data_IF_129671606508
#
_entry.id   IF_129671606508
#
_cell.length_a   1.000
_cell.length_b   1.000
_cell.length_c   1.000
_cell.angle_alpha   90.00
_cell.angle_beta   90.00
_cell.angle_gamma   90.00
#
_symmetry.space_group_name_H-M   'P 1'
#
loop_
_entity.id
_entity.type
_entity.pdbx_description
1 polymer ?
#
# COMPACT_ATOMS: atom_id res chain seq x y z
N UNK A 1 0.15 2.26 -3.92
CA UNK A 1 -0.53 3.18 -3.96
C UNK A 1 -2.43 2.69 -3.81
N UNK A 2 -2.67 2.01 -2.98
CA UNK A 2 -3.40 1.44 -2.18
C UNK A 2 -4.27 2.20 -1.56
N UNK A 3 -5.73 2.06 -1.38
CA UNK A 3 -7.01 2.92 -0.91
C UNK A 3 -6.29 2.65 0.79
N UNK A 4 -5.82 1.70 1.06
CA UNK A 4 -5.72 1.56 2.43
C UNK A 4 -4.30 2.26 3.02
N UNK A 5 -3.39 2.72 2.29
CA UNK A 5 -2.42 3.93 2.39
C UNK A 5 -3.31 5.22 2.61
N UNK A 6 -4.08 5.62 1.71
CA UNK A 6 -4.72 6.59 1.86
C UNK A 6 -5.78 6.66 2.95
N UNK A 7 -6.63 5.96 3.27
CA UNK A 7 -7.52 5.85 4.47
C UNK A 7 -6.43 6.35 5.73
N UNK A 8 -4.87 5.28 6.02
CA UNK A 8 -4.07 5.68 7.28
C UNK A 8 -3.64 6.92 7.19
N UNK A 9 -3.68 7.61 5.90
CA UNK A 9 -2.84 8.97 5.87
C UNK A 9 -3.88 10.52 6.05
N UNK A 10 -5.01 9.74 5.18
CA UNK A 10 -6.14 11.23 5.57
C UNK A 10 -6.31 10.99 6.91
N UNK A 11 -6.59 10.22 7.81
CA UNK A 11 -6.91 9.80 8.52
C UNK A 11 -6.13 10.20 9.86
N UNK A 12 -5.03 10.08 9.35
CA UNK A 12 -3.68 11.02 10.27
C UNK A 12 -3.33 12.05 9.98
N UNK A 13 -3.31 12.71 8.88
CA UNK A 13 -3.27 14.33 8.75
C UNK A 13 -5.02 14.94 9.06
N UNK A 14 -6.08 14.18 9.00
CA UNK A 14 -7.09 15.10 9.63
C UNK A 14 -6.95 15.52 10.77
N UNK A 15 -7.35 14.32 11.53
CA UNK A 15 -7.22 13.93 13.30
C UNK A 15 -5.60 14.32 14.08
N UNK A 16 -4.36 14.18 13.18
CA UNK A 16 -3.02 14.74 13.89
C UNK A 16 -1.89 16.31 12.86
N UNK A 17 -2.98 16.47 12.27
CA UNK A 17 -1.61 17.48 11.15
C UNK A 17 -0.42 16.67 10.48
N UNK A 18 0.15 17.78 10.81
CA UNK A 18 1.37 17.29 9.99
C UNK A 18 2.38 16.33 11.12
N UNK A 19 2.24 15.74 12.45
CA UNK A 19 2.96 15.13 12.64
C UNK A 19 3.42 13.53 12.16
N UNK A 20 2.51 12.94 11.80
CA UNK A 20 2.51 12.13 11.12
C UNK A 20 3.73 11.83 9.92
N UNK A 21 3.86 12.82 9.30
CA UNK A 21 4.82 13.11 8.13
C UNK A 21 6.45 12.20 8.41
N UNK A 22 6.59 12.19 9.88
CA UNK A 22 8.03 11.68 10.09
C UNK A 22 8.05 10.15 10.02
N UNK A 23 6.60 9.73 10.10
CA UNK A 23 6.19 8.34 10.24
C UNK A 23 6.08 7.69 8.50
N UNK A 24 5.65 8.83 7.93
CA UNK A 24 5.66 8.09 6.73
C UNK A 24 7.17 8.42 5.59
N UNK A 25 7.87 9.78 6.84
CA UNK A 25 9.16 9.67 5.99
C UNK A 25 10.59 8.50 6.02
N UNK A 26 10.09 8.02 7.46
CA UNK A 26 10.80 6.89 7.66
C UNK A 26 10.22 5.44 7.36
N UNK A 27 8.97 5.46 6.88
CA UNK A 27 8.39 3.68 6.53
C UNK A 27 8.57 3.89 4.91
N UNK A 28 8.94 5.12 4.37
CA UNK A 28 9.48 4.84 3.21
C UNK A 28 11.00 4.43 2.84
N UNK A 29 11.69 5.54 3.66
CA UNK A 29 13.19 5.05 3.68
C UNK A 29 13.60 3.30 4.11
N UNK A 30 12.54 2.81 5.29
CA UNK A 30 12.69 1.26 5.80
C UNK A 30 12.10 0.52 4.51
N UNK A 31 11.18 1.11 3.51
CA UNK A 31 10.71 0.15 2.42
C UNK A 31 11.61 0.36 1.35
N UNK A 32 11.90 1.22 1.25
CA UNK A 32 13.26 1.51 0.13
C UNK A 32 14.32 0.62 0.54
N UNK A 33 14.71 0.92 1.74
CA UNK A 33 15.81 -0.05 1.91
C UNK A 33 15.71 -2.04 1.90
N UNK A 34 14.36 -2.33 2.42
CA UNK A 34 13.88 -3.57 2.36
C UNK A 34 13.49 -4.09 1.16
N UNK A 35 13.09 -3.21 0.16
CA UNK A 35 12.71 -3.27 -1.27
C UNK A 35 14.31 -3.61 -2.03
N UNK A 36 15.58 -2.80 -1.82
CA UNK A 36 16.69 -3.27 -2.25
C UNK A 36 17.29 -4.33 -1.91
N UNK A 37 16.73 -4.57 -0.56
CA UNK A 37 17.56 -6.05 -0.18
C UNK A 37 17.10 -7.05 -0.91
N UNK A 38 15.84 -7.07 -0.85
CA UNK A 38 14.78 -8.33 -1.82
C UNK A 38 15.21 -8.30 -2.84
N UNK A 39 15.32 -6.99 -3.65
CA UNK A 39 15.81 -6.99 -5.63
C UNK A 39 16.98 -8.02 -5.35
N UNK A 40 18.00 -6.97 -4.10
CA UNK A 40 19.63 -7.78 -4.51
C UNK A 40 19.62 -9.75 -4.30
N UNK A 41 18.73 -10.10 -3.20
CA UNK A 41 18.73 -11.32 -3.66
C UNK A 41 18.44 -12.33 -4.67
N UNK A 42 17.18 -11.58 -5.01
CA UNK A 42 16.78 -12.19 -6.51
C UNK A 42 17.88 -11.98 -7.84
N UNK A 43 18.71 -10.68 -7.58
CA UNK A 43 19.73 -10.79 -8.36
C UNK A 43 20.50 -11.80 -8.23
N UNK A 44 21.12 -11.61 -7.29
CA UNK A 44 22.40 -12.32 -6.84
C UNK A 44 22.29 -13.95 -6.78
N UNK A 45 21.31 -14.33 -6.66
CA UNK A 45 20.62 -15.73 -6.02
C UNK A 45 20.06 -16.68 -7.06
N UNK A 46 19.53 -15.51 -7.84
CA UNK A 46 18.06 -16.12 -8.90
C UNK A 46 17.25 -16.95 -7.97
N UNK A 47 17.06 -16.91 -6.91
CA UNK A 47 16.29 -17.51 -6.07
C UNK A 47 15.22 -16.47 -5.34
N UNK A 48 13.44 -16.62 -5.30
CA UNK A 48 13.19 -15.53 -4.71
C UNK A 48 13.18 -15.69 -3.13
N UNK A 49 12.64 -14.61 -2.28
CA UNK A 49 12.13 -14.66 -1.19
C UNK A 49 12.01 -16.08 -0.02
N UNK A 50 10.68 -16.44 -0.53
CA UNK A 50 10.11 -17.62 -0.18
C UNK A 50 10.97 -19.09 -0.38
N UNK A 51 11.67 -19.24 -1.82
CA UNK A 51 12.98 -20.06 -1.91
C UNK A 51 13.61 -20.40 -0.68
N UNK A 52 14.07 -18.59 -0.28
CA UNK A 52 15.51 -18.55 0.29
C UNK A 52 14.85 -19.03 1.96
N UNK A 53 13.96 -18.44 2.18
CA UNK A 53 13.20 -19.04 3.29
C UNK A 53 13.04 -20.51 3.77
N UNK A 54 12.30 -21.21 2.92
CA UNK A 54 12.19 -22.85 2.57
C UNK A 54 13.70 -23.56 2.73
N UNK A 55 14.18 -23.03 2.20
CA UNK A 55 16.08 -24.08 2.08
C UNK A 55 16.62 -23.38 3.51
N UNK A 56 16.32 -22.04 3.90
CA UNK A 56 17.35 -22.12 5.23
C UNK A 56 16.05 -22.38 6.59
N UNK A 57 15.31 -22.42 6.56
CA UNK A 57 14.14 -22.44 7.55
C UNK A 57 13.47 -23.66 7.58
N UNK A 58 13.09 -24.44 8.81
CA UNK A 58 12.49 -25.63 9.19
C UNK A 58 10.88 -25.68 8.53
N UNK A 59 10.00 -26.86 8.19
CA UNK A 59 9.16 -26.80 7.60
C UNK A 59 8.21 -26.22 8.50
N UNK A 60 7.87 -26.38 9.56
CA UNK A 60 6.63 -25.44 10.84
C UNK A 60 6.83 -24.21 10.63
N UNK A 61 8.45 -23.59 10.46
CA UNK A 61 8.68 -21.81 10.51
C UNK A 61 8.13 -21.59 9.05
N UNK A 62 8.17 -22.17 8.15
CA UNK A 62 8.00 -22.41 6.53
C UNK A 62 6.26 -21.96 6.34
N UNK A 63 5.91 -23.02 6.77
CA UNK A 63 4.10 -22.84 6.69
C UNK A 63 3.61 -21.61 7.83
N UNK A 64 4.41 -21.25 8.99
CA UNK A 64 4.01 -20.37 9.53
C UNK A 64 4.07 -19.13 8.77
N UNK A 65 4.76 -19.08 8.15
CA UNK A 65 5.82 -17.97 7.63
C UNK A 65 4.81 -17.64 6.41
N UNK A 66 4.17 -18.92 5.54
CA UNK A 66 3.47 -19.22 4.42
C UNK A 66 2.07 -18.40 5.04
N UNK A 67 1.16 -18.65 6.53
CA UNK A 67 0.07 -18.29 6.79
C UNK A 67 0.40 -16.65 6.60
N UNK A 68 0.95 -16.25 7.35
CA UNK A 68 0.99 -15.31 7.83
C UNK A 68 1.10 -14.36 6.24
N UNK A 69 1.55 -14.73 5.41
CA UNK A 69 2.06 -14.19 3.93
C UNK A 69 0.78 -14.10 3.66
N UNK A 70 -0.06 -14.98 3.34
CA UNK A 70 -1.70 -15.29 2.99
C UNK A 70 -2.73 -13.85 3.67
N UNK A 71 -2.45 -14.44 4.97
CA UNK A 71 -3.37 -13.91 5.40
C UNK A 71 -2.84 -11.99 5.15
N UNK A 72 -1.78 -11.36 5.40
CA UNK A 72 -1.23 -10.03 5.09
C UNK A 72 -1.87 -9.99 3.54
N UNK A 73 -1.78 -10.63 2.80
CA UNK A 73 -2.34 -10.47 1.22
C UNK A 73 -3.92 -10.65 1.24
N UNK A 74 -4.82 -11.05 1.85
CA UNK A 74 -5.99 -10.69 1.99
C UNK A 74 -6.53 -9.81 2.92
N UNK A 75 -5.25 -9.37 3.77
CA UNK A 75 -6.01 -7.71 4.15
C UNK A 75 -5.33 -6.65 3.43
N UNK A 76 -4.46 -7.02 2.59
CA UNK A 76 -4.51 -5.84 1.50
C UNK A 76 -5.58 -6.06 0.49
N UNK A 77 -6.31 -7.16 0.16
CA UNK A 77 -7.00 -7.42 -0.49
C UNK A 77 -8.10 -7.08 -0.66
N UNK A 78 -8.60 -6.63 1.47
CA UNK A 78 -10.21 -6.56 1.77
C UNK A 78 -10.18 -5.19 1.85
N UNK A 79 -8.26 -4.28 1.95
CA UNK A 79 -8.88 -2.62 1.53
C UNK A 79 -8.89 -2.45 0.26
N UNK A 80 -8.46 -2.96 -0.89
CA UNK A 80 -8.58 -2.63 -2.45
C UNK A 80 -10.37 -2.86 -2.26
N UNK A 81 -10.91 -3.94 -2.12
CA UNK A 81 -12.47 -4.22 -2.24
C UNK A 81 -13.48 -3.46 -1.35
N UNK A 82 -12.95 -2.61 -0.09
CA UNK A 82 -13.45 -1.68 0.87
C UNK A 82 -13.46 -0.38 -0.16
N UNK A 83 -12.15 -0.13 -0.38
CA UNK A 83 -11.94 1.33 -1.08
C UNK A 83 -13.11 1.12 -2.50
N UNK A 84 -12.96 0.72 -3.10
CA UNK A 84 -13.36 0.60 -4.44
C UNK A 84 -15.01 0.46 -4.37
N UNK A 85 -15.76 -0.66 -3.34
CA UNK A 85 -16.76 -0.15 -3.01
C UNK A 85 -17.43 1.00 -2.28
N UNK A 86 -16.82 1.44 -1.60
CA UNK A 86 -17.01 2.54 -1.09
C UNK A 86 -17.12 3.72 -2.17
N UNK A 87 -16.21 4.03 -2.98
CA UNK A 87 -15.87 4.92 -4.52
C UNK A 87 -17.10 4.89 -5.18
N UNK A 88 -17.70 3.25 -5.38
CA UNK A 88 -18.65 2.98 -6.40
C UNK A 88 -20.09 3.97 -5.49
N UNK A 89 -20.10 3.62 -4.03
CA UNK A 89 -21.16 4.11 -3.10
C UNK A 89 -21.33 5.80 -3.40
N UNK A 90 -20.19 6.27 -3.16
CA UNK A 90 -20.19 7.73 -3.37
C UNK A 90 -20.34 8.64 -4.98
N UNK A 91 -19.81 7.50 -5.81
CA UNK A 91 -20.13 8.13 -7.73
C UNK A 91 -21.77 7.53 -7.62
N UNK A 92 -21.96 6.72 -7.48
CA UNK A 92 -23.54 6.27 -8.14
C UNK A 92 -24.65 6.05 -7.04
N UNK A 93 -24.09 6.26 -5.86
CA UNK A 93 -25.25 6.13 -5.19
C UNK A 93 -25.24 4.28 -4.68
N UNK A 94 -24.96 3.62 -5.17
CA UNK A 94 -24.79 2.15 -5.13
C UNK A 94 -24.46 1.51 -3.85
N UNK A 95 -25.41 0.62 -2.83
CA UNK A 95 -25.29 -0.39 -1.95
C UNK A 95 -24.14 -0.96 -1.74
N UNK A 96 -23.78 -1.14 -0.69
CA UNK A 96 -21.69 -1.15 -0.15
C UNK A 96 -21.65 -3.22 -1.24
N UNK A 97 -22.98 -3.64 -0.70
CA UNK A 97 -23.02 -5.24 -1.19
C UNK A 97 -23.08 -4.89 -2.87
N UNK A 98 -23.80 -4.16 -3.45
CA UNK A 98 -23.74 -4.39 -5.07
C UNK A 98 -22.18 -3.78 -5.19
N UNK A 99 -21.20 -2.91 -4.73
CA UNK A 99 -20.34 -2.29 -4.92
C UNK A 99 -19.37 -3.84 -4.69
N UNK A 100 -19.32 -4.49 -3.81
CA UNK A 100 -18.43 -5.56 -3.60
C UNK A 100 -18.16 -6.31 -4.44
N UNK A 101 -19.66 -6.71 -4.86
CA UNK A 101 -19.79 -8.08 -6.11
C UNK A 101 -19.56 -7.46 -7.55
N UNK A 102 -19.64 -5.69 -8.01
CA UNK A 102 -19.06 -5.36 -8.86
C UNK A 102 -17.20 -5.71 -9.11
N UNK A 103 -16.92 -4.99 -8.17
CA UNK A 103 -15.24 -5.23 -7.74
C UNK A 103 -14.75 -6.86 -8.15
N UNK A 104 -15.52 -7.77 -7.37
CA UNK A 104 -15.32 -9.08 -7.51
C UNK A 104 -15.12 -9.19 -8.65
N UNK A 105 -16.07 -8.59 -9.84
CA UNK A 105 -16.75 -9.73 -11.13
C UNK A 105 -15.77 -8.52 -11.79
N UNK A 106 -15.16 -7.43 -11.67
CA UNK A 106 -14.24 -6.65 -11.62
C UNK A 106 -12.82 -7.32 -12.06
N UNK A 107 -12.55 -8.25 -10.77
CA UNK A 107 -11.13 -8.40 -11.00
C UNK A 107 -11.21 -9.64 -11.80
N UNK A 108 -12.51 -10.30 -11.50
CA UNK A 108 -12.52 -11.89 -12.85
C UNK A 108 -12.37 -11.37 -14.56
N UNK A 109 -12.74 -10.38 -14.52
CA UNK A 109 -13.00 -9.56 -15.87
C UNK A 109 -10.92 -9.42 -16.40
N UNK A 110 -10.67 -8.40 -15.35
CA UNK A 110 -9.05 -8.15 -15.73
C UNK A 110 -8.30 -9.79 -15.73
N UNK A 111 -8.39 -10.89 -14.69
CA UNK A 111 -8.06 -11.97 -14.97
C UNK A 111 -8.52 -12.72 -16.10
N UNK A 112 -9.69 -12.50 -16.99
CA UNK A 112 -9.87 -13.39 -18.54
C UNK A 112 -9.55 -12.14 -19.45
N UNK A 113 -9.11 -10.95 -19.12
CA UNK A 113 -8.52 -10.36 -20.16
C UNK A 113 -6.84 -9.89 -20.22
N UNK A 114 -6.39 -10.85 -19.19
CA UNK A 114 -4.59 -10.85 -19.23
C UNK A 114 -4.27 -11.22 -20.32
N UNK A 115 -4.56 -12.78 -20.97
CA UNK A 115 -4.25 -12.78 -22.40
C UNK A 115 -4.37 -12.18 -23.33
N UNK A 116 -4.69 -10.69 -23.60
CA UNK A 116 -4.66 -10.18 -25.32
C UNK A 116 -4.36 -8.65 -24.55
N UNK A 117 -2.83 -8.53 -24.70
CA UNK A 117 -2.09 -7.83 -25.40
C UNK A 117 -1.92 -6.32 -24.03
N UNK A 118 -0.79 -6.43 -23.39
CA UNK A 118 -0.71 -5.36 -21.99
C UNK A 118 -0.66 -3.87 -22.51
N UNK A 119 -0.15 -3.46 -22.90
CA UNK A 119 0.00 -2.40 -23.71
C UNK A 119 -0.96 -1.24 -23.56
N UNK A 120 -2.30 -1.60 -23.83
CA UNK A 120 -3.35 -0.70 -23.59
C UNK A 120 -3.69 -0.74 -21.82
N UNK A 121 -3.59 -1.82 -21.06
CA UNK A 121 -4.27 -1.46 -19.81
C UNK A 121 -2.97 -0.97 -19.60
N UNK A 122 -2.01 -1.06 -19.53
CA UNK A 122 -0.45 -0.21 -19.20
C UNK A 122 -0.69 1.75 -19.17
N UNK A 123 -0.93 1.64 -20.38
CA UNK A 123 -1.56 3.16 -20.60
C UNK A 123 -2.95 3.87 -19.85
N UNK A 124 -4.17 2.92 -19.50
CA UNK A 124 -5.08 3.03 -18.88
C UNK A 124 -4.65 3.13 -17.37
N UNK A 125 -4.05 2.22 -16.81
CA UNK A 125 -3.61 2.49 -15.12
C UNK A 125 -2.40 3.99 -15.56
N UNK A 126 -1.78 4.44 -16.03
CA UNK A 126 -0.91 5.49 -16.07
C UNK A 126 -1.69 6.68 -16.15
N UNK A 127 -3.13 6.51 -16.84
CA UNK A 127 -3.83 7.62 -16.96
C UNK A 127 -4.12 7.72 -15.88
N UNK A 128 -4.78 7.09 -15.38
CA UNK A 128 -5.40 6.71 -13.50
C UNK A 128 -4.65 7.56 -12.75
N UNK A 129 -3.79 6.80 -12.81
CA UNK A 129 -2.66 7.61 -11.34
C UNK A 129 -1.92 8.85 -11.48
N UNK A 130 -1.90 9.50 -12.87
CA UNK A 130 -1.76 10.47 -13.36
C UNK A 130 -2.78 11.63 -13.13
N UNK A 131 -4.07 10.99 -13.31
CA UNK A 131 -5.10 11.79 -13.19
C UNK A 131 -5.59 12.29 -11.75
N UNK A 132 -5.68 10.72 -11.09
CA UNK A 132 -5.38 10.69 -9.43
C UNK A 132 -4.43 11.95 -8.94
N UNK A 133 -3.10 12.16 -9.16
CA UNK A 133 -1.99 12.90 -9.01
C UNK A 133 -2.18 14.21 -9.04
N UNK A 134 -2.94 14.98 -10.47
CA UNK A 134 -3.34 15.87 -10.54
C UNK A 134 -4.44 16.73 -9.89
N UNK A 135 -5.49 15.32 -9.45
CA UNK A 135 -6.44 16.14 -8.47
C UNK A 135 -5.94 16.14 -7.29
N UNK A 136 -5.21 15.55 -6.69
CA UNK A 136 -4.50 16.14 -5.13
C UNK A 136 -3.80 16.70 -5.31
N UNK A 137 -2.59 17.18 -6.45
CA UNK A 137 -2.04 18.21 -6.43
C UNK A 137 -2.66 19.40 -6.74
N UNK A 138 -3.75 19.41 -7.19
CA UNK A 138 -4.90 20.69 -7.66
C UNK A 138 -5.47 21.36 -6.13
N UNK A 139 -5.92 19.71 -5.57
CA UNK A 139 -6.20 20.51 -4.26
C UNK A 139 -5.06 20.96 -2.86
N UNK A 140 -4.14 20.39 -3.31
CA UNK A 140 -3.47 20.83 -2.30
C UNK A 140 -2.83 22.63 -2.79
N UNK A 141 -2.66 22.88 -3.93
CA UNK A 141 -2.48 24.19 -4.21
C UNK A 141 -3.73 24.86 -3.87
N UNK A 142 -4.68 24.44 -4.00
CA UNK A 142 -5.95 25.21 -3.44
C UNK A 142 -6.08 25.61 -2.02
N UNK A 143 -5.71 24.47 -1.23
CA UNK A 143 -5.76 24.32 0.39
C UNK A 143 -4.54 25.29 1.01
N UNK A 144 -3.05 25.71 0.17
CA UNK A 144 -2.40 26.72 0.67
C UNK A 144 -1.88 26.19 2.61
N UNK A 145 -1.20 25.14 1.86
CA UNK A 145 -0.83 24.64 3.50
C UNK A 145 0.41 26.10 3.70
N UNK A 146 0.68 25.74 4.81
CA UNK A 146 1.98 26.57 5.83
C UNK A 146 3.30 24.94 5.67
N UNK A 147 3.86 25.56 4.40
CA UNK A 147 4.83 25.05 3.94
C UNK A 147 5.65 25.11 5.11
N UNK A 148 6.19 25.64 6.41
CA UNK A 148 6.88 25.65 7.24
C UNK A 148 6.36 24.83 8.26
N UNK A 149 5.16 24.50 8.55
CA UNK A 149 4.54 23.48 9.28
C UNK A 149 4.85 22.22 9.00
N UNK A 150 4.69 22.14 7.77
CA UNK A 150 4.62 20.72 7.36
C UNK A 150 6.29 20.31 7.12
N UNK A 151 7.21 21.14 6.83
CA UNK A 151 8.67 21.14 7.35
C UNK A 151 9.03 20.73 8.44
N UNK A 152 8.54 20.88 9.52
CA UNK A 152 7.89 20.61 10.66
C UNK A 152 7.87 19.49 11.32
N UNK A 153 6.76 18.76 10.59
CA UNK A 153 6.00 17.42 10.84
C UNK A 153 7.36 16.38 10.50
N UNK A 154 7.60 16.81 9.91
CA UNK A 154 8.91 15.88 8.96
C UNK A 154 9.97 15.38 10.43
N UNK A 155 10.16 16.56 11.39
CA UNK A 155 10.62 16.05 12.97
C UNK A 155 10.03 14.91 13.38
N UNK A 156 10.47 13.63 14.13
CA UNK A 156 10.06 12.86 14.64
C UNK A 156 9.86 13.17 16.13
N UNK A 157 8.40 13.25 16.84
CA UNK A 157 8.16 13.56 17.90
C UNK A 157 7.87 12.83 18.81
N UNK A 158 8.01 12.71 20.19
CA UNK A 158 7.38 11.50 21.34
C UNK A 158 6.16 11.74 21.48
N UNK A 159 5.23 12.51 20.97
CA UNK A 159 4.11 12.30 21.52
C UNK A 159 3.48 11.61 20.38
N UNK A 160 3.92 10.98 19.08
CA UNK A 160 3.39 9.79 18.53
C UNK A 160 3.29 8.54 19.28
N UNK A 161 4.84 8.05 20.37
CA UNK A 161 4.83 6.92 21.14
C UNK A 161 3.60 7.15 22.68
N UNK A 162 3.49 8.25 22.73
CA UNK A 162 2.59 8.55 24.40
C UNK A 162 1.08 8.57 24.02
N UNK A 163 0.92 8.99 22.48
CA UNK A 163 -0.69 9.09 22.37
C UNK A 163 -1.01 7.77 21.62
N UNK A 164 -1.87 7.30 22.43
CA UNK A 164 -2.88 5.27 21.67
C UNK A 164 -3.19 5.32 20.15
N UNK A 165 -3.91 6.36 20.20
CA UNK A 165 -4.53 6.88 18.61
C UNK A 165 -3.69 7.12 17.44
N UNK A 166 -3.06 7.78 17.91
CA UNK A 166 -1.63 8.49 17.12
C UNK A 166 -0.67 7.13 16.84
N UNK A 167 0.15 6.25 18.09
CA UNK A 167 0.38 5.22 17.44
C UNK A 167 -0.24 3.99 16.69
N UNK A 168 -1.46 3.89 17.04
CA UNK A 168 -1.96 3.50 16.22
C UNK A 168 -2.55 3.34 14.69
N UNK A 169 -2.61 4.67 14.16
CA UNK A 169 -2.42 4.74 13.23
C UNK A 169 -1.06 4.82 12.40
N UNK A 170 -0.24 5.46 13.01
CA UNK A 170 1.46 5.68 12.79
C UNK A 170 2.00 4.24 12.42
N UNK A 171 1.29 2.80 13.09
CA UNK A 171 1.27 1.46 12.75
C UNK A 171 0.60 0.71 11.80
N UNK A 172 -0.01 1.76 11.31
CA UNK A 172 -1.16 1.88 9.95
C UNK A 172 -0.55 2.27 8.81
N UNK A 173 0.40 3.03 9.14
CA UNK A 173 1.49 4.01 8.39
C UNK A 173 1.91 3.08 7.84
N UNK A 174 3.08 2.64 8.97
CA UNK A 174 4.45 1.66 8.53
C UNK A 174 3.99 0.09 7.73
N UNK A 175 2.54 0.01 8.39
CA UNK A 175 1.69 -1.37 7.22
C UNK A 175 1.57 -1.47 6.50
N UNK A 176 1.09 -0.43 5.90
CA UNK A 176 0.52 0.35 4.49
C UNK A 176 1.47 0.38 3.64
N UNK A 177 2.52 1.20 3.88
CA UNK A 177 3.87 1.19 3.71
C UNK A 177 5.15 0.43 3.33
N UNK A 178 5.31 -0.99 4.59
CA UNK A 178 5.89 -1.85 4.36
C UNK A 178 4.83 -2.99 3.96
N UNK A 179 4.71 -3.83 2.98
CA UNK A 179 3.63 -4.62 2.32
C UNK A 179 4.42 -6.28 2.44
N UNK A 180 4.56 -6.77 3.19
CA UNK A 180 5.19 -8.28 3.25
C UNK A 180 5.53 -9.09 2.13
N UNK A 181 4.10 -8.79 1.31
CA UNK A 181 3.98 -9.81 -0.02
C UNK A 181 4.96 -9.16 -0.94
N UNK A 182 4.89 -7.90 -1.03
CA UNK A 182 5.61 -7.22 -1.72
C UNK A 182 7.25 -7.32 -2.26
N UNK A 183 7.81 -7.86 -1.29
CA UNK A 183 8.96 -8.22 -0.86
C UNK A 183 9.47 -9.57 -1.45
N UNK A 184 8.60 -10.85 -1.17
CA UNK A 184 8.41 -11.97 -1.81
C UNK A 184 8.33 -11.84 -3.54
N UNK A 185 7.25 -11.05 -3.76
CA UNK A 185 6.54 -10.18 -5.38
C UNK A 185 7.99 -9.93 -5.94
N UNK A 186 8.80 -8.63 -5.34
CA UNK A 186 9.48 -8.18 -6.28
C UNK A 186 10.93 -8.70 -6.66
N UNK A 187 11.57 -9.60 -5.29
CA UNK A 187 12.55 -10.57 -5.45
C UNK A 187 12.35 -11.63 -6.40
N UNK A 188 11.24 -11.92 -6.87
CA UNK A 188 10.76 -12.90 -8.34
C UNK A 188 10.81 -12.19 -9.43
N UNK A 189 10.12 -11.32 -9.43
CA UNK A 189 9.96 -10.21 -10.73
C UNK A 189 11.52 -9.88 -11.39
N UNK A 190 12.49 -9.32 -10.32
CA UNK A 190 13.54 -8.97 -10.63
C UNK A 190 14.54 -10.16 -10.85
N UNK A 191 14.50 -11.42 -10.98
CA UNK A 191 15.34 -12.71 -11.97
C UNK A 191 15.07 -12.36 -13.09
#
# INVERSE_FOLDING_TARGET
MDPGNWATDLGGGSKFGYTLLSVILLSNLMAMFLQALAAKLGIATGRDLAQACRDHFSRPTVIALCVICEIAIAACDLGEVLGSAVALKLLFGLPLLAGVILTALGVLLVLALQGRGFRMVEALVVILITMIGACFGFELFLSRPLWLEAARGFLPTMEILRNREMLYIAIGILGATVMPHNLYLHSSIVQ
#
